data_IF_874129067090
#
_entry.id   IF_874129067090
#
_cell.length_a   1.000
_cell.length_b   1.000
_cell.length_c   1.000
_cell.angle_alpha   90.00
_cell.angle_beta   90.00
_cell.angle_gamma   90.00
#
_symmetry.space_group_name_H-M   'P 1'
#
loop_
_entity.id
_entity.type
_entity.pdbx_description
1 polymer ?
#
# COMPACT_ATOMS: atom_id res chain seq x y z
N UNK A 1 6.87 12.65 9.26
CA UNK A 1 7.06 12.17 7.67
C UNK A 1 6.22 11.24 6.87
N UNK A 2 7.28 9.73 7.43
CA UNK A 2 7.33 8.63 7.24
C UNK A 2 6.40 8.08 8.02
N UNK A 3 5.93 7.78 9.02
CA UNK A 3 4.37 7.60 9.86
C UNK A 3 3.42 8.15 8.83
N UNK A 4 2.87 9.02 8.63
CA UNK A 4 2.09 9.59 8.00
C UNK A 4 1.91 9.17 6.84
N UNK A 5 2.95 9.20 5.75
CA UNK A 5 3.00 8.77 4.80
C UNK A 5 2.59 7.20 4.31
N UNK A 6 3.10 6.53 5.61
CA UNK A 6 2.88 4.95 5.74
C UNK A 6 1.35 5.09 6.07
N UNK A 7 0.29 5.72 6.71
CA UNK A 7 -0.94 5.77 7.33
C UNK A 7 -1.81 6.33 6.19
N UNK A 8 -1.23 7.36 5.30
CA UNK A 8 -2.07 7.33 4.15
C UNK A 8 -2.19 6.38 3.17
N UNK A 9 -0.85 5.85 2.77
CA UNK A 9 -0.94 4.80 2.32
C UNK A 9 -1.73 3.54 2.14
N UNK A 10 -1.69 2.99 3.52
CA UNK A 10 -2.53 1.96 4.09
C UNK A 10 -3.91 2.51 3.68
N UNK A 11 -4.06 3.50 3.99
CA UNK A 11 -5.91 3.86 3.86
C UNK A 11 -6.33 3.48 2.46
N UNK A 12 -5.27 4.51 1.59
CA UNK A 12 -5.26 4.66 0.05
C UNK A 12 -5.30 3.30 -0.46
N UNK A 13 -4.37 1.95 -0.20
CA UNK A 13 -4.03 0.43 -0.66
C UNK A 13 -5.38 0.09 0.01
N UNK A 14 -5.82 0.10 0.75
CA UNK A 14 -7.33 -0.65 1.20
C UNK A 14 -7.97 -0.31 0.33
N UNK A 15 -8.58 0.90 0.07
CA UNK A 15 -9.89 1.30 -0.50
C UNK A 15 -9.44 1.10 -2.14
N UNK A 16 -8.29 1.23 -2.87
CA UNK A 16 -7.95 0.63 -4.03
C UNK A 16 -8.63 -0.57 -3.68
N UNK A 17 -7.82 -1.44 -3.34
CA UNK A 17 -7.77 -3.17 -3.25
C UNK A 17 -9.69 -3.42 -2.94
N UNK A 18 -9.95 -2.58 -2.05
CA UNK A 18 -11.91 -2.94 -1.88
C UNK A 18 -12.50 -2.86 -3.42
N UNK A 19 -12.01 -1.96 -3.89
CA UNK A 19 -12.86 -1.13 -5.02
C UNK A 19 -12.27 -2.49 -6.39
N UNK A 20 -11.18 -3.07 -6.30
CA UNK A 20 -10.88 -4.15 -7.21
C UNK A 20 -11.56 -5.35 -7.09
N UNK A 21 -11.88 -5.68 -5.53
CA UNK A 21 -12.73 -6.68 -5.18
C UNK A 21 -14.37 -6.76 -5.80
N UNK A 22 -14.72 -5.50 -5.35
CA UNK A 22 -15.81 -5.42 -5.61
C UNK A 22 -16.28 -5.26 -6.67
N UNK A 23 -15.38 -4.76 -8.22
CA UNK A 23 -15.85 -5.16 -9.52
C UNK A 23 -15.84 -6.07 -9.60
N UNK A 24 -14.90 -7.54 -9.32
CA UNK A 24 -14.45 -8.68 -9.73
C UNK A 24 -15.51 -9.50 -8.88
N UNK A 25 -16.62 -9.13 -7.67
CA UNK A 25 -17.45 -9.75 -7.41
C UNK A 25 -18.96 -9.02 -8.20
N UNK A 26 -19.27 -8.04 -8.68
CA UNK A 26 -20.01 -7.49 -8.89
C UNK A 26 -20.39 -8.17 -10.66
N UNK A 27 -19.56 -9.06 -11.31
CA UNK A 27 -19.53 -9.83 -12.28
C UNK A 27 -19.96 -11.39 -12.00
N UNK A 28 -19.78 -11.83 -10.65
CA UNK A 28 -20.91 -12.95 -10.27
C UNK A 28 -21.59 -13.09 -9.31
N UNK A 29 -22.04 -11.70 -8.98
CA UNK A 29 -23.45 -11.74 -7.81
C UNK A 29 -24.61 -11.39 -8.76
N UNK A 30 -24.29 -10.69 -10.61
CA UNK A 30 -25.60 -10.76 -11.16
C UNK A 30 -26.06 -12.30 -11.51
N UNK A 31 -25.25 -13.43 -11.46
CA UNK A 31 -26.25 -14.60 -11.33
C UNK A 31 -26.69 -15.04 -10.21
N UNK A 32 -26.37 -14.86 -8.88
CA UNK A 32 -27.27 -15.64 -7.56
C UNK A 32 -28.49 -14.01 -7.09
N UNK A 33 -29.78 -14.64 -7.87
CA UNK A 33 -30.79 -13.89 -7.01
C UNK A 33 -30.75 -14.74 -5.22
N UNK A 34 -31.22 -13.68 -4.44
CA UNK A 34 -30.97 -14.24 -2.96
C UNK A 34 -29.42 -13.70 -2.79
N UNK A 35 -29.77 -12.35 -1.96
CA UNK A 35 -28.68 -12.30 -0.59
C UNK A 35 -28.98 -10.73 -0.67
N UNK A 36 -29.98 -10.04 0.77
CA UNK A 36 -29.81 -9.11 1.12
C UNK A 36 -28.43 -8.68 1.53
N UNK A 37 -27.77 -8.10 0.94
CA UNK A 37 -26.26 -7.49 1.39
C UNK A 37 -26.55 -6.14 1.86
N UNK A 38 -25.60 -5.37 3.02
CA UNK A 38 -25.40 -4.41 3.28
C UNK A 38 -25.41 -3.58 2.11
N UNK A 39 -25.55 -2.00 2.21
CA UNK A 39 -25.73 -1.12 0.38
C UNK A 39 -24.39 -1.29 0.68
N UNK A 40 -23.91 -1.00 -1.13
CA UNK A 40 -22.35 -1.27 -1.52
C UNK A 40 -21.41 -0.44 -0.48
N UNK A 41 -21.96 0.90 -0.24
CA UNK A 41 -21.38 1.81 0.50
C UNK A 41 -20.66 1.19 1.96
N UNK A 42 -22.06 1.02 2.58
CA UNK A 42 -21.57 0.31 3.95
C UNK A 42 -20.23 -1.03 3.87
N UNK A 43 -20.79 -2.15 3.13
CA UNK A 43 -19.73 -2.99 2.86
C UNK A 43 -18.26 -2.37 2.59
N UNK A 44 -18.04 -1.51 1.58
CA UNK A 44 -17.04 -0.25 1.37
C UNK A 44 -16.54 -0.30 2.84
N UNK A 45 -17.17 0.57 3.44
CA UNK A 45 -16.58 1.00 4.50
C UNK A 45 -16.06 0.10 5.14
N UNK A 46 -16.34 -1.13 5.67
CA UNK A 46 -16.59 -2.39 6.64
C UNK A 46 -15.12 -2.54 6.03
N UNK A 47 -15.29 -3.48 4.88
CA UNK A 47 -13.81 -4.03 4.54
C UNK A 47 -12.73 -3.27 4.64
N UNK A 48 -13.06 -1.78 4.06
CA UNK A 48 -11.73 -0.46 3.86
C UNK A 48 -11.04 -0.27 5.84
N UNK A 49 -12.08 -0.50 6.71
CA UNK A 49 -12.08 -0.40 8.04
C UNK A 49 -11.05 -1.66 8.54
N UNK A 50 -11.64 -2.87 7.82
CA UNK A 50 -10.77 -3.95 8.23
C UNK A 50 -9.33 -4.02 8.09
N UNK A 51 -9.52 -3.40 6.47
CA UNK A 51 -8.00 -3.66 6.06
C UNK A 51 -6.49 -2.96 6.74
N UNK A 52 -7.46 -1.37 6.72
CA UNK A 52 -6.26 -0.47 7.32
C UNK A 52 -5.40 -0.75 8.55
N UNK A 53 -6.20 -1.70 9.30
CA UNK A 53 -5.06 -2.07 10.32
C UNK A 53 -4.00 -3.04 10.24
N UNK A 54 -4.21 -4.44 9.32
CA UNK A 54 -3.42 -4.80 8.74
C UNK A 54 -2.11 -4.24 8.04
N UNK A 55 -2.49 -3.30 7.32
CA UNK A 55 -1.54 -2.31 6.35
C UNK A 55 -0.92 -1.95 7.55
N UNK A 56 -1.30 -1.11 8.54
CA UNK A 56 -0.51 -0.07 9.36
C UNK A 56 0.69 -1.23 10.02
N UNK A 57 0.43 -1.80 11.08
CA UNK A 57 0.80 -2.85 11.37
C UNK A 57 2.35 -3.72 10.82
N UNK A 58 1.86 -4.23 9.93
CA UNK A 58 2.83 -5.06 8.83
C UNK A 58 3.03 -3.55 8.04
N UNK A 59 2.82 -2.57 7.27
CA UNK A 59 3.20 -1.81 6.57
C UNK A 59 4.22 -0.64 7.32
N UNK A 60 4.39 -0.63 8.60
CA UNK A 60 5.14 0.28 9.37
C UNK A 60 6.42 -0.29 9.56
N UNK A 61 6.50 -1.37 9.92
CA UNK A 61 7.90 -2.04 10.50
C UNK A 61 8.31 -2.81 9.66
N UNK A 62 8.04 -2.95 7.90
CA UNK A 62 8.62 -3.29 6.60
C UNK A 62 8.98 -2.16 5.85
N UNK A 63 8.21 -0.95 6.37
CA UNK A 63 8.52 0.28 5.44
C UNK A 63 9.83 0.83 6.72
N UNK A 64 10.23 0.57 7.45
CA UNK A 64 11.36 1.25 8.39
C UNK A 64 11.97 0.38 8.00
N UNK A 65 12.50 -1.26 7.48
CA UNK A 65 13.31 -2.30 7.91
C UNK A 65 13.62 -1.89 6.23
N UNK A 66 12.92 -1.96 4.99
CA UNK A 66 13.39 -1.37 3.97
C UNK A 66 13.94 -0.44 3.69
N UNK A 67 13.39 0.86 4.52
CA UNK A 67 14.03 2.18 4.77
C UNK A 67 15.57 2.18 5.16
N UNK A 68 15.85 1.44 6.03
CA UNK A 68 17.31 1.07 6.80
C UNK A 68 18.09 0.38 6.20
N UNK A 69 17.55 -0.67 5.37
CA UNK A 69 18.44 -1.43 4.49
C UNK A 69 19.03 -0.65 3.13
N UNK A 70 18.20 -0.22 2.44
CA UNK A 70 18.50 1.03 1.49
C UNK A 70 19.09 2.30 2.43
N UNK A 71 19.49 2.50 2.99
CA UNK A 71 20.28 3.76 3.85
C UNK A 71 21.51 3.35 3.62
N UNK A 72 21.64 1.94 3.88
CA UNK A 72 23.23 1.11 3.99
C UNK A 72 23.56 0.58 2.57
N UNK A 73 22.90 0.53 1.82
CA UNK A 73 23.15 0.35 0.37
C UNK A 73 23.41 1.86 0.00
N UNK A 74 24.76 2.16 0.13
CA UNK A 74 25.11 3.71 -0.60
C UNK A 74 24.53 3.68 -2.10
N UNK A 75 23.53 3.88 -2.29
CA UNK A 75 23.00 4.12 -3.99
C UNK A 75 22.55 5.31 -4.50
N UNK A 76 23.25 6.21 -4.91
CA UNK A 76 23.33 7.42 -5.18
C UNK A 76 22.12 8.04 -6.52
N UNK A 77 21.55 6.66 -7.17
CA UNK A 77 21.08 6.89 -8.42
C UNK A 77 19.41 6.40 -8.11
N UNK A 78 18.90 7.53 -8.11
CA UNK A 78 16.93 7.29 -8.06
C UNK A 78 16.55 6.06 -8.60
N UNK A 79 16.80 5.31 -9.51
CA UNK A 79 16.36 4.46 -10.65
C UNK A 79 16.75 3.19 -10.05
N UNK A 80 18.05 3.18 -9.73
CA UNK A 80 18.81 1.79 -8.77
C UNK A 80 17.78 2.05 -7.48
N UNK A 81 17.83 2.88 -6.74
CA UNK A 81 16.78 2.83 -5.37
C UNK A 81 15.81 2.48 -5.26
N UNK A 82 14.78 3.11 -6.84
CA UNK A 82 13.57 2.19 -6.81
C UNK A 82 13.60 0.77 -7.03
N UNK A 83 14.66 0.17 -7.51
CA UNK A 83 14.12 -1.49 -8.10
C UNK A 83 14.94 -2.23 -6.48
N UNK A 84 15.77 -1.21 -6.37
CA UNK A 84 16.16 -2.12 -4.75
C UNK A 84 14.99 -2.09 -3.80
N UNK A 85 14.62 -1.39 -3.56
CA UNK A 85 12.98 -1.10 -2.78
C UNK A 85 12.10 -1.97 -3.52
N UNK A 86 11.97 -2.06 -4.69
CA UNK A 86 10.86 -2.71 -5.69
C UNK A 86 11.18 -4.66 -5.16
N UNK A 87 12.42 -4.95 -5.34
CA UNK A 87 12.79 -6.17 -4.75
C UNK A 87 12.51 -6.46 -3.68
N UNK A 88 13.21 -5.68 -2.98
CA UNK A 88 12.76 -5.45 -1.44
C UNK A 88 11.36 -6.10 -0.66
N UNK A 89 10.32 -5.54 -1.62
CA UNK A 89 9.22 -5.38 -1.73
C UNK A 89 8.37 -6.33 -1.78
N UNK A 90 9.09 -7.31 -2.74
CA UNK A 90 8.50 -8.11 -3.86
C UNK A 90 9.01 -9.33 -2.81
N UNK A 91 10.51 -9.32 -2.35
CA UNK A 91 10.73 -10.30 -1.16
C UNK A 91 9.97 -10.66 0.21
N UNK A 92 9.12 -9.33 0.71
CA UNK A 92 8.13 -9.32 1.78
C UNK A 92 6.64 -10.05 0.91
N UNK A 93 6.41 -9.28 -0.07
CA UNK A 93 5.11 -10.22 -0.89
C UNK A 93 5.35 -11.62 -1.03
N UNK A 94 6.44 -12.10 -0.89
CA UNK A 94 6.52 -13.65 -1.07
C UNK A 94 6.52 -14.49 -0.05
N UNK A 95 7.26 -13.84 1.08
CA UNK A 95 7.15 -14.40 2.43
C UNK A 95 6.16 -13.95 3.23
N UNK A 96 5.33 -13.09 3.04
CA UNK A 96 4.20 -12.38 4.11
C UNK A 96 2.92 -13.74 3.95
N UNK A 97 2.88 -14.27 2.36
CA UNK A 97 1.49 -15.01 2.73
C UNK A 97 1.82 -16.25 3.31
N UNK A 98 3.50 -16.75 2.91
CA UNK A 98 3.77 -18.20 3.29
C UNK A 98 4.21 -18.29 4.92
N UNK A 99 4.35 -17.31 5.74
CA UNK A 99 4.60 -17.20 7.13
C UNK A 99 3.01 -16.82 7.61
N UNK A 100 1.96 -16.68 7.42
CA UNK A 100 0.36 -16.45 7.52
C UNK A 100 -0.62 -17.46 7.65
N UNK A 101 -0.23 -18.50 6.40
CA UNK A 101 -1.17 -18.72 6.24
C UNK A 101 -0.22 -20.64 6.16
N UNK A 102 0.86 -20.87 5.89
CA UNK A 102 1.61 -22.19 5.84
C UNK A 102 1.67 -22.68 4.07
N UNK A 103 1.06 -21.98 3.72
CA UNK A 103 0.88 -22.23 1.89
C UNK A 103 1.37 -21.69 0.97
N UNK A 104 1.87 -22.66 0.30
CA UNK A 104 3.13 -22.28 -0.95
C UNK A 104 2.46 -22.68 -2.24
N UNK A 105 1.05 -21.91 -2.53
CA UNK A 105 0.04 -21.85 -3.42
C UNK A 105 0.39 -20.56 -4.52
N UNK A 106 0.53 -20.64 -5.73
CA UNK A 106 0.73 -19.21 -6.33
C UNK A 106 -0.36 -18.98 -5.91
N UNK A 107 -1.79 -19.04 -6.36
CA UNK A 107 -2.86 -18.11 -5.92
C UNK A 107 -2.89 -17.03 -4.69
N UNK A 108 -2.09 -17.59 -3.89
CA UNK A 108 -1.83 -17.72 -2.08
C UNK A 108 -1.43 -16.40 -2.43
N UNK A 109 -0.22 -16.57 -3.29
CA UNK A 109 1.32 -15.56 -3.15
C UNK A 109 1.20 -14.41 -3.81
N UNK A 110 0.13 -14.67 -4.69
CA UNK A 110 -0.56 -13.68 -5.82
C UNK A 110 -1.49 -12.81 -5.00
N UNK A 111 -2.82 -13.13 -4.99
CA UNK A 111 -3.76 -12.77 -4.53
C UNK A 111 -3.47 -12.11 -3.07
N UNK A 112 -2.77 -12.32 -2.32
CA UNK A 112 -2.63 -11.84 -0.79
C UNK A 112 -1.11 -11.33 -0.47
N UNK A 113 -0.31 -11.43 -1.03
CA UNK A 113 1.10 -11.05 -1.33
C UNK A 113 1.48 -9.99 -2.09
N UNK A 114 1.86 -10.67 -3.39
CA UNK A 114 2.28 -9.59 -4.30
C UNK A 114 0.83 -8.40 -4.43
N UNK A 115 -0.54 -8.87 -5.22
CA UNK A 115 -0.94 -7.43 -5.42
C UNK A 115 -0.98 -6.59 -4.08
N UNK A 116 -1.44 -6.93 -2.74
CA UNK A 116 -1.32 -5.90 -1.97
C UNK A 116 -0.38 -5.16 -1.79
N UNK A 117 0.98 -6.15 -1.81
CA UNK A 117 2.01 -5.32 -1.03
C UNK A 117 2.58 -4.36 -2.04
N UNK A 118 2.55 -4.66 -3.40
CA UNK A 118 3.40 -4.20 -4.40
C UNK A 118 2.41 -2.60 -4.35
N UNK A 119 1.16 -2.78 -4.22
CA UNK A 119 -0.17 -1.70 -4.65
C UNK A 119 0.30 -0.80 -3.70
N UNK A 120 0.91 -1.31 -1.92
CA UNK A 120 1.04 -0.74 -1.15
C UNK A 120 2.18 0.42 -1.84
N UNK A 121 3.42 -0.83 -1.75
CA UNK A 121 4.39 0.21 -1.99
C UNK A 121 4.45 1.46 -3.41
N UNK A 122 3.57 0.72 -4.28
CA UNK A 122 3.85 2.28 -5.45
C UNK A 122 2.77 3.08 -4.79
N UNK A 123 1.95 2.64 -4.41
CA UNK A 123 1.01 4.19 -3.36
C UNK A 123 2.14 4.76 -2.61
N UNK A 124 2.93 4.10 -1.75
CA UNK A 124 3.94 4.32 -0.70
C UNK A 124 4.78 5.60 -1.64
N UNK A 125 5.33 5.31 -2.22
CA UNK A 125 6.27 6.19 -3.25
C UNK A 125 5.62 7.41 -3.83
N UNK A 126 4.05 7.21 -4.29
CA UNK A 126 3.65 8.53 -4.83
C UNK A 126 3.46 9.39 -3.38
N UNK A 127 2.26 9.12 -2.50
CA UNK A 127 2.23 9.54 -1.49
C UNK A 127 3.39 10.31 -1.20
N UNK A 128 5.19 9.62 -0.67
CA UNK A 128 5.68 10.18 -0.43
C UNK A 128 6.65 11.84 -0.97
N UNK A 129 5.86 11.19 -2.35
CA UNK A 129 6.32 12.44 -3.96
C UNK A 129 5.78 13.21 -3.15
N UNK A 130 4.21 13.33 -3.47
CA UNK A 130 3.46 14.17 -3.24
C UNK A 130 3.55 15.26 -1.90
N UNK A 131 3.85 14.43 -0.88
CA UNK A 131 4.51 15.53 0.26
C UNK A 131 5.26 15.86 0.65
N UNK A 132 6.72 15.62 -0.06
CA UNK A 132 7.96 16.26 -0.54
C UNK A 132 7.97 17.32 -1.54
N UNK A 133 6.82 17.34 -2.74
CA UNK A 133 6.47 18.39 -3.56
C UNK A 133 6.11 19.49 -2.60
N UNK A 134 4.96 19.35 -2.08
CA UNK A 134 3.85 19.93 -1.14
C UNK A 134 4.88 20.99 -0.06
N UNK A 135 6.33 20.59 0.28
CA UNK A 135 7.09 21.06 1.34
C UNK A 135 8.19 22.25 0.77
N UNK A 136 8.23 21.88 -0.75
CA UNK A 136 8.79 22.73 -1.80
C UNK A 136 8.52 24.15 -2.08
N UNK A 137 7.07 24.51 -1.12
CA UNK A 137 6.68 25.80 -1.41
C UNK A 137 7.69 26.86 -1.08
N UNK A 138 7.55 27.80 -1.24
CA UNK A 138 8.99 28.14 -1.07
C UNK A 138 9.58 29.53 -0.40
N UNK A 139 10.37 29.01 0.52
CA UNK A 139 10.68 29.85 1.46
C UNK A 139 10.85 31.21 0.84
N UNK A 140 10.93 31.49 -0.41
CA UNK A 140 11.54 33.29 -0.90
C UNK A 140 10.25 33.72 -0.72
N UNK A 141 8.69 33.46 -0.39
CA UNK A 141 7.73 34.12 -0.35
C UNK A 141 7.65 34.84 0.98
N UNK A 142 8.25 34.57 1.79
CA UNK A 142 8.30 35.59 3.50
C UNK A 142 9.69 36.23 3.11
N UNK A 143 10.30 36.42 2.42
CA UNK A 143 11.13 37.55 2.51
C UNK A 143 11.01 39.23 1.98
N UNK A 144 10.07 39.26 1.52
CA UNK A 144 9.32 40.35 0.85
C UNK A 144 8.41 41.38 1.80
N UNK A 145 8.55 41.30 3.12
CA UNK A 145 8.30 42.22 3.99
C UNK A 145 9.28 42.61 5.10
N UNK A 146 10.03 43.21 4.32
CA UNK A 146 10.86 44.57 5.13
C UNK A 146 11.21 45.05 4.32
#
# INVERSE_FOLDING_TARGET
MKTISVIMSAIISSMLLVISEYFSFSTVAERADYYEYYSPFGSFLLYTAFQVPFYIILGIPVTYLIDFICKKIVVKNIVKLYFVRLFLFTLVAFLLPTVARGEIAIETIVYFGLIPVLTYFHVLLFVRKYLNCKREKPQYLLLKKH
#
